data_IF_847134749149
#
_entry.id   IF_847134749149
#
_cell.length_a   1.000
_cell.length_b   1.000
_cell.length_c   1.000
_cell.angle_alpha   90.00
_cell.angle_beta   90.00
_cell.angle_gamma   90.00
#
_symmetry.space_group_name_H-M   'P 1'
#
loop_
_entity.id
_entity.type
_entity.pdbx_description
1 polymer ?
#
# COMPACT_ATOMS: atom_id res chain seq x y z
N UNK A 1 -13.63 -14.01 -1.32
CA UNK A 1 -13.25 -12.78 -1.19
C UNK A 1 -12.29 -12.73 0.41
N UNK A 2 -11.29 -12.21 0.54
CA UNK A 2 -10.36 -12.32 1.84
C UNK A 2 -10.97 -11.16 3.19
N UNK A 3 -11.93 -11.38 4.28
CA UNK A 3 -12.28 -10.73 4.98
C UNK A 3 -11.35 -9.23 5.03
N UNK A 4 -11.22 -7.85 4.27
CA UNK A 4 -10.70 -6.55 4.84
C UNK A 4 -11.69 -6.09 5.20
N UNK A 5 -11.92 -6.59 6.50
CA UNK A 5 -13.00 -6.21 7.13
C UNK A 5 -12.45 -5.16 8.56
N UNK A 6 -10.94 -5.01 8.38
CA UNK A 6 -9.94 -3.83 8.81
C UNK A 6 -8.85 -3.72 8.14
N UNK A 7 -8.88 -2.59 8.24
CA UNK A 7 -7.49 -1.64 6.68
C UNK A 7 -6.34 -2.35 7.62
N UNK A 8 -5.69 -2.41 9.24
CA UNK A 8 -4.56 -2.53 9.97
C UNK A 8 -4.73 -3.59 9.69
N UNK A 9 -5.33 -5.17 10.01
CA UNK A 9 -5.11 -6.30 9.99
C UNK A 9 -4.95 -6.39 8.19
N UNK A 10 -5.24 -5.80 7.73
CA UNK A 10 -4.84 -6.25 5.94
C UNK A 10 -3.37 -5.35 6.02
N UNK A 11 -2.86 -4.72 6.91
CA UNK A 11 -1.64 -4.20 6.56
C UNK A 11 -0.60 -4.69 7.12
N UNK A 12 -1.30 -5.69 8.47
CA UNK A 12 -0.64 -6.67 9.39
C UNK A 12 0.05 -7.78 8.60
N UNK A 13 -1.12 -8.50 7.86
CA UNK A 13 -0.64 -9.89 6.57
C UNK A 13 -0.14 -9.54 5.94
N UNK A 14 0.08 -8.48 5.13
CA UNK A 14 0.95 -8.01 3.66
C UNK A 14 1.97 -7.87 4.44
N UNK A 15 2.52 -6.79 5.31
CA UNK A 15 3.90 -7.48 6.10
C UNK A 15 4.32 -8.94 6.19
N UNK A 16 3.43 -9.70 6.66
CA UNK A 16 3.95 -10.62 6.81
C UNK A 16 4.02 -11.54 5.78
N UNK A 17 3.21 -10.82 4.76
CA UNK A 17 3.63 -12.17 3.61
C UNK A 17 5.02 -12.02 2.54
N UNK A 18 5.15 -10.30 2.88
CA UNK A 18 6.44 -10.02 1.87
C UNK A 18 7.76 -10.62 2.75
N UNK A 19 8.00 -10.80 4.66
CA UNK A 19 8.36 -11.30 5.25
C UNK A 19 8.39 -12.94 4.57
N UNK A 20 7.61 -13.45 4.28
CA UNK A 20 8.01 -14.82 4.09
C UNK A 20 7.93 -15.26 3.11
N UNK A 21 8.38 -13.81 2.08
CA UNK A 21 9.12 -14.47 0.66
C UNK A 21 8.11 -14.45 -0.36
N UNK A 22 6.52 -14.32 0.19
CA UNK A 22 5.25 -14.70 -0.90
C UNK A 22 4.98 -13.25 -1.69
N UNK A 23 5.85 -13.12 -2.22
CA UNK A 23 5.94 -11.66 -3.22
C UNK A 23 4.49 -11.42 -4.40
N UNK A 24 4.06 -12.71 -4.89
CA UNK A 24 3.20 -12.85 -5.58
C UNK A 24 1.59 -12.43 -4.88
N UNK A 25 1.21 -13.03 -3.72
CA UNK A 25 0.26 -12.84 -2.80
C UNK A 25 0.49 -11.05 -2.42
N UNK A 26 1.50 -10.77 -1.79
CA UNK A 26 1.91 -9.51 -1.17
C UNK A 26 1.54 -8.37 -2.30
N UNK A 27 2.27 -8.41 -3.88
CA UNK A 27 1.22 -7.85 -5.11
C UNK A 27 -0.17 -7.61 -4.96
N UNK A 28 -0.70 -8.57 -4.82
CA UNK A 28 -1.98 -9.05 -5.25
C UNK A 28 -3.11 -8.54 -4.27
N UNK A 29 -2.21 -8.52 -2.99
CA UNK A 29 -3.12 -7.81 -1.55
C UNK A 29 -2.40 -6.31 -1.71
N UNK A 30 -1.80 -5.92 -1.79
CA UNK A 30 -1.14 -4.53 -1.68
C UNK A 30 -2.12 -3.84 -2.78
N UNK A 31 -2.14 -4.05 -3.49
CA UNK A 31 -3.57 -3.64 -5.12
C UNK A 31 -4.09 -3.57 -4.43
N UNK A 32 -5.40 -4.57 -4.02
CA UNK A 32 -6.63 -4.46 -3.34
C UNK A 32 -6.89 -3.55 -1.89
N UNK A 33 -5.65 -3.53 -1.36
CA UNK A 33 -5.17 -2.55 -0.03
C UNK A 33 -5.32 -1.01 -0.41
N UNK A 34 -4.69 -1.14 -1.49
CA UNK A 34 -4.75 0.57 -2.11
C UNK A 34 -6.03 0.89 -2.75
N UNK A 35 -6.48 0.00 -3.83
CA UNK A 35 -7.98 0.35 -4.10
C UNK A 35 -9.31 0.25 -3.52
N UNK A 36 -9.19 -0.13 -2.17
CA UNK A 36 -9.88 -0.28 -0.94
C UNK A 36 -9.73 0.92 -0.28
N UNK A 37 -8.71 1.65 -0.29
CA UNK A 37 -8.51 2.55 0.74
C UNK A 37 -8.48 3.97 -0.45
N UNK A 38 -8.81 4.02 -1.45
CA UNK A 38 -9.02 4.70 -2.83
C UNK A 38 -10.19 4.79 -2.60
N UNK A 39 -11.34 3.66 -2.73
CA UNK A 39 -12.85 4.23 -2.64
C UNK A 39 -13.14 4.68 -1.46
N UNK A 40 -12.51 4.66 -0.28
CA UNK A 40 -13.02 5.54 0.48
C UNK A 40 -13.02 7.12 0.60
N UNK A 41 -14.48 7.36 0.32
CA UNK A 41 -15.46 8.97 0.02
C UNK A 41 -14.50 9.82 1.28
N UNK A 42 -14.69 9.66 2.19
CA UNK A 42 -14.36 10.76 3.54
C UNK A 42 -13.25 9.78 4.08
N UNK A 43 -12.03 10.22 3.78
CA UNK A 43 -10.44 9.31 4.49
C UNK A 43 -10.03 10.38 5.88
N UNK A 44 -10.00 9.65 6.77
CA UNK A 44 -9.64 10.29 7.86
C UNK A 44 -8.29 10.37 8.15
N UNK A 45 -7.51 11.15 8.86
CA UNK A 45 -5.83 11.17 8.88
C UNK A 45 -5.23 9.63 9.08
N UNK A 46 -5.87 8.36 9.82
CA UNK A 46 -5.63 7.33 9.92
C UNK A 46 -5.32 6.71 8.96
N UNK A 47 -6.74 6.73 8.08
CA UNK A 47 -6.52 5.70 6.57
C UNK A 47 -5.51 6.36 5.64
N UNK A 48 -5.77 7.89 5.38
CA UNK A 48 -4.62 8.50 4.91
C UNK A 48 -2.97 7.82 5.05
N UNK A 49 -2.91 7.71 6.71
CA UNK A 49 -1.29 6.90 6.86
C UNK A 49 -0.99 5.69 6.29
N UNK A 50 -2.15 4.64 6.17
CA UNK A 50 -2.32 3.77 6.29
C UNK A 50 -2.74 3.51 4.05
N UNK A 51 -3.00 4.19 3.70
CA UNK A 51 -2.60 4.35 2.16
C UNK A 51 -1.12 4.85 1.58
N UNK A 52 -0.74 6.00 2.70
CA UNK A 52 0.79 5.77 2.68
C UNK A 52 1.98 5.10 2.56
N UNK A 53 1.71 3.91 4.04
CA UNK A 53 2.03 2.78 4.29
C UNK A 53 1.83 1.36 3.09
N UNK A 54 0.65 1.32 2.61
CA UNK A 54 -0.03 0.43 1.77
C UNK A 54 0.83 1.00 0.54
N UNK A 55 0.78 2.29 0.05
CA UNK A 55 1.59 2.60 -1.34
C UNK A 55 3.03 1.94 -1.26
N UNK A 56 3.71 2.72 -0.05
CA UNK A 56 4.98 2.69 0.12
C UNK A 56 5.35 0.87 0.01
N UNK A 57 4.51 -0.02 0.40
CA UNK A 57 4.99 -0.83 0.74
C UNK A 57 4.72 -2.02 -0.81
N UNK A 58 3.62 -1.33 -1.64
CA UNK A 58 3.53 -1.66 -2.75
C UNK A 58 4.52 -1.25 -3.80
N UNK A 59 5.25 -0.06 -3.63
CA UNK A 59 6.55 0.42 -4.26
C UNK A 59 7.71 -0.87 -4.35
N UNK A 60 7.64 -1.46 -2.54
CA UNK A 60 9.01 -2.13 -2.33
C UNK A 60 8.68 -3.43 -3.24
N UNK A 61 7.54 -4.41 -3.03
CA UNK A 61 7.42 -5.10 -3.75
C UNK A 61 7.50 -4.81 -5.52
N UNK A 62 6.76 -4.31 -5.74
CA UNK A 62 7.44 -3.70 -7.23
C UNK A 62 8.22 -4.01 -7.71
N UNK A 63 9.32 -3.36 -7.07
CA UNK A 63 10.53 -2.83 -6.87
C UNK A 63 11.59 -3.97 -6.74
N UNK A 64 11.18 -5.18 -5.78
CA UNK A 64 11.72 -6.39 -5.45
C UNK A 64 11.89 -7.10 -6.44
N UNK A 65 9.82 -7.01 -7.15
CA UNK A 65 9.73 -7.93 -8.59
C UNK A 65 10.68 -7.89 -10.07
N UNK A 66 11.63 -6.23 -9.69
CA UNK A 66 11.91 -6.06 -10.98
C UNK A 66 11.13 -5.41 -12.03
N UNK A 67 9.84 -4.74 -11.61
CA UNK A 67 8.94 -4.21 -11.77
C UNK A 67 9.08 -2.46 -12.22
N UNK A 68 10.19 -2.29 -12.53
CA UNK A 68 10.75 -0.85 -11.98
C UNK A 68 10.37 0.52 -12.98
N UNK A 69 9.64 0.19 -13.85
CA UNK A 69 8.85 1.05 -14.79
C UNK A 69 7.32 1.59 -13.56
N UNK A 70 6.75 0.73 -12.72
CA UNK A 70 5.71 1.27 -11.97
C UNK A 70 5.86 1.72 -10.53
N UNK A 71 7.52 1.26 -10.46
CA UNK A 71 7.86 1.97 -8.72
C UNK A 71 8.01 3.38 -9.01
N UNK A 72 8.36 3.76 -10.10
CA UNK A 72 8.62 5.75 -10.07
C UNK A 72 7.48 6.21 -9.84
N UNK A 73 6.40 5.85 -10.52
CA UNK A 73 5.22 6.47 -10.36
C UNK A 73 4.26 6.59 -9.08
N UNK A 74 4.54 5.56 -8.41
CA UNK A 74 4.01 5.69 -6.82
C UNK A 74 4.80 6.32 -6.10
N UNK A 75 6.44 6.19 -6.41
CA UNK A 75 7.07 6.93 -5.01
C UNK A 75 6.72 8.46 -5.50
N UNK A 76 6.74 9.02 -6.95
CA UNK A 76 6.08 10.50 -6.93
C UNK A 76 4.92 10.48 -6.13
N UNK A 77 4.28 10.14 -6.32
CA UNK A 77 2.29 10.32 -5.64
C UNK A 77 2.65 10.08 -3.89
N UNK A 78 3.36 9.41 -3.69
CA UNK A 78 3.86 9.49 -1.86
C UNK A 78 4.35 10.72 -1.56
N UNK A 79 5.80 10.66 -2.73
CA UNK A 79 6.52 12.47 -2.44
C UNK A 79 5.19 13.56 -2.51
N UNK A 80 4.70 13.87 -3.24
CA UNK A 80 3.45 14.40 -3.22
C UNK A 80 2.46 14.81 -2.18
N UNK A 81 2.05 13.52 -1.61
CA UNK A 81 1.22 13.42 -0.21
C UNK A 81 1.88 13.98 0.68
N UNK A 82 3.07 13.07 1.29
CA UNK A 82 3.96 13.79 2.24
C UNK A 82 4.58 15.48 2.12
N UNK A 83 4.69 16.28 1.16
CA UNK A 83 4.25 17.24 0.92
C UNK A 83 3.32 17.72 1.50
N UNK A 84 2.36 17.33 1.65
CA UNK A 84 0.64 17.84 1.62
C UNK A 84 0.50 17.73 3.42
N UNK A 85 1.06 16.79 3.90
CA UNK A 85 0.73 16.48 5.30
C UNK A 85 1.98 17.24 6.17
N UNK A 86 2.58 17.81 6.58
CA UNK A 86 3.56 18.90 7.25
C UNK A 86 2.44 18.87 8.95
N UNK A 87 2.97 17.58 9.71
CA UNK A 87 2.50 18.21 11.26
C UNK A 87 4.14 17.73 11.86
#
# INVERSE_FOLDING_TARGET
MFGMNDPAQTLMQLENYIKDGRMEMSEVMATQFTEMLLNIKKRSNEDQLMLVRGLQIMCDVLLIRNKISCGYRIENTVKRKEKISPR
#
